data_IF_554687424887
#
_entry.id   IF_554687424887
#
_cell.length_a   1.000
_cell.length_b   1.000
_cell.length_c   1.000
_cell.angle_alpha   90.00
_cell.angle_beta   90.00
_cell.angle_gamma   90.00
#
_symmetry.space_group_name_H-M   'P 1'
#
loop_
_entity.id
_entity.type
_entity.pdbx_description
1 polymer ?
#
# COMPACT_ATOMS: atom_id res chain seq x y z
N UNK A 1 -0.10 17.86 5.30
CA UNK A 1 0.55 16.67 6.08
C UNK A 1 1.39 16.31 4.99
N UNK A 2 0.90 15.32 3.98
CA UNK A 2 1.65 14.67 3.15
C UNK A 2 2.52 16.00 2.11
N UNK A 3 1.85 16.54 1.78
CA UNK A 3 2.46 18.04 1.31
C UNK A 3 4.15 18.70 1.70
N UNK A 4 3.84 18.66 3.16
CA UNK A 4 5.09 18.70 4.15
C UNK A 4 6.17 17.91 3.86
N UNK A 5 5.83 16.58 2.89
CA UNK A 5 6.80 15.55 2.19
C UNK A 5 7.75 15.76 1.54
N UNK A 6 8.91 16.14 1.12
CA UNK A 6 9.71 16.12 -0.51
C UNK A 6 10.56 15.24 -0.34
N UNK A 7 10.40 14.61 -1.79
CA UNK A 7 11.26 13.48 -2.56
C UNK A 7 12.36 15.04 -2.77
N UNK A 8 13.59 14.48 -2.35
CA UNK A 8 15.01 14.09 -3.34
C UNK A 8 15.48 13.98 -3.67
N UNK A 9 15.82 13.83 -4.84
CA UNK A 9 16.73 13.32 -5.93
C UNK A 9 18.16 14.08 -6.08
N UNK A 10 19.29 13.77 -6.02
CA UNK A 10 20.40 14.30 -5.88
C UNK A 10 20.98 13.61 -7.29
N UNK A 11 21.29 14.52 -7.74
CA UNK A 11 22.30 14.03 -9.46
C UNK A 11 21.53 12.94 -9.98
N UNK A 12 20.62 12.72 -10.16
CA UNK A 12 19.74 11.57 -10.99
C UNK A 12 20.33 11.76 -12.36
N UNK A 13 20.94 10.52 -12.88
CA UNK A 13 21.48 10.16 -14.36
C UNK A 13 20.83 10.00 -15.10
N UNK A 14 19.93 8.89 -15.38
CA UNK A 14 18.64 9.18 -16.35
C UNK A 14 17.44 9.39 -16.18
N UNK A 15 16.74 10.45 -16.44
CA UNK A 15 15.53 11.39 -16.75
C UNK A 15 14.32 10.56 -16.64
N UNK A 16 14.83 9.08 -17.00
CA UNK A 16 13.64 7.48 -17.11
C UNK A 16 13.07 7.84 -15.28
N UNK A 17 13.95 7.93 -14.44
CA UNK A 17 13.81 7.56 -13.25
C UNK A 17 13.21 8.81 -12.50
N UNK A 18 13.41 10.00 -12.96
CA UNK A 18 12.61 10.95 -12.48
C UNK A 18 11.29 11.21 -12.82
N UNK A 19 10.78 10.15 -14.24
CA UNK A 19 9.68 10.21 -14.52
C UNK A 19 8.86 9.14 -13.58
N UNK A 20 9.26 7.99 -13.40
CA UNK A 20 9.01 7.18 -12.59
C UNK A 20 8.91 7.09 -10.96
N UNK A 21 9.60 8.22 -10.61
CA UNK A 21 9.44 9.01 -9.66
C UNK A 21 8.18 9.51 -8.82
N UNK A 22 7.97 10.27 -10.21
CA UNK A 22 7.26 11.60 -10.21
C UNK A 22 5.34 10.64 -10.05
N UNK A 23 5.36 9.58 -10.62
CA UNK A 23 4.49 8.43 -10.79
C UNK A 23 4.04 8.16 -9.57
N UNK A 24 5.33 7.13 -8.87
CA UNK A 24 5.29 6.57 -7.78
C UNK A 24 5.01 7.96 -6.89
N UNK A 25 5.38 8.97 -6.50
CA UNK A 25 5.11 10.15 -5.45
C UNK A 25 3.34 10.19 -5.94
N UNK A 26 2.83 10.32 -6.97
CA UNK A 26 1.66 11.03 -7.49
C UNK A 26 0.40 9.42 -6.91
N UNK A 27 1.22 8.29 -7.24
CA UNK A 27 0.57 7.16 -6.71
C UNK A 27 0.21 7.56 -5.12
N UNK A 28 1.04 7.79 -4.36
CA UNK A 28 1.12 7.90 -3.05
C UNK A 28 0.76 9.09 -2.46
N UNK A 29 0.15 10.04 -3.24
CA UNK A 29 -0.51 11.15 -2.39
C UNK A 29 0.95 12.02 -2.26
N UNK A 30 2.18 11.95 -2.78
CA UNK A 30 3.04 12.94 -2.63
C UNK A 30 3.38 13.70 -3.92
N UNK A 31 3.57 14.87 -3.27
CA UNK A 31 3.75 16.74 -4.61
C UNK A 31 4.76 16.59 -4.82
N UNK A 32 5.55 17.20 -3.49
CA UNK A 32 6.64 17.64 -3.51
C UNK A 32 8.24 17.49 -4.17
N UNK A 33 8.73 17.17 -5.31
CA UNK A 33 9.20 16.94 -6.04
C UNK A 33 10.73 18.17 -6.39
N UNK A 34 11.95 17.54 -5.61
CA UNK A 34 13.49 18.64 -5.49
C UNK A 34 14.30 17.81 -6.17
N UNK A 35 14.97 18.24 -7.34
CA UNK A 35 15.66 17.77 -7.77
C UNK A 35 17.18 18.67 -8.05
N UNK A 36 17.96 17.89 -7.02
CA UNK A 36 19.83 18.74 -7.12
C UNK A 36 20.44 18.20 -8.07
N UNK A 37 20.58 18.90 -9.18
CA UNK A 37 21.55 19.44 -9.96
C UNK A 37 21.49 17.72 -10.78
N UNK A 38 20.24 17.73 -11.75
CA UNK A 38 19.88 16.24 -12.20
C UNK A 38 20.71 16.50 -13.90
N UNK A 39 21.27 15.49 -13.91
CA UNK A 39 22.30 15.23 -15.55
C UNK A 39 21.10 15.87 -16.83
N UNK A 40 19.98 15.79 -16.31
CA UNK A 40 19.28 16.21 -17.63
C UNK A 40 17.69 16.42 -17.21
N UNK A 41 17.32 17.15 -17.10
CA UNK A 41 16.31 17.86 -16.76
C UNK A 41 15.45 19.13 -17.15
N UNK A 42 14.35 19.69 -17.53
CA UNK A 42 13.51 18.93 -18.29
C UNK A 42 13.79 18.15 -19.07
N UNK A 43 13.09 16.78 -19.63
CA UNK A 43 13.12 15.91 -20.73
C UNK A 43 12.01 14.84 -21.00
N UNK A 44 12.23 14.14 -22.26
CA UNK A 44 10.74 13.98 -22.78
C UNK A 44 10.95 12.62 -22.17
N UNK A 45 11.82 11.93 -22.03
CA UNK A 45 11.64 10.54 -21.20
C UNK A 45 11.20 10.27 -19.69
N UNK A 46 11.63 11.77 -19.08
CA UNK A 46 11.06 11.42 -17.73
C UNK A 46 9.44 11.90 -18.06
N UNK A 47 8.85 12.53 -18.99
CA UNK A 47 7.42 13.18 -19.39
C UNK A 47 6.96 11.71 -19.67
N UNK A 48 7.41 11.10 -20.39
CA UNK A 48 6.75 9.76 -21.04
C UNK A 48 6.68 8.57 -19.76
N UNK A 49 7.84 8.37 -19.15
CA UNK A 49 7.70 7.18 -18.12
C UNK A 49 7.14 8.60 -16.15
N UNK A 50 6.77 9.47 -16.10
CA UNK A 50 5.54 10.18 -15.46
C UNK A 50 3.95 9.57 -15.67
N UNK A 51 4.11 9.42 -17.06
CA UNK A 51 2.59 9.06 -17.49
C UNK A 51 1.66 9.99 -17.17
N UNK A 52 0.43 10.06 -16.11
CA UNK A 52 -0.42 10.95 -15.63
C UNK A 52 0.06 12.09 -14.38
N UNK A 53 1.61 11.93 -14.24
CA UNK A 53 2.15 12.45 -13.08
C UNK A 53 2.79 13.69 -13.79
N UNK A 54 2.78 14.36 -14.67
CA UNK A 54 3.35 15.62 -15.11
C UNK A 54 3.73 16.54 -14.29
N UNK A 55 2.10 16.27 -13.67
CA UNK A 55 2.26 17.83 -12.87
C UNK A 55 3.09 17.80 -11.72
N UNK A 56 3.70 16.82 -11.42
CA UNK A 56 4.97 16.93 -9.92
C UNK A 56 5.87 16.72 -11.30
N UNK A 57 6.12 16.69 -12.05
CA UNK A 57 7.57 17.16 -12.78
C UNK A 57 7.50 19.06 -12.79
N UNK A 58 6.47 19.12 -13.60
CA UNK A 58 5.92 20.45 -13.73
C UNK A 58 6.14 21.62 -12.36
N UNK A 59 5.79 21.34 -11.12
CA UNK A 59 6.48 21.78 -10.04
C UNK A 59 7.44 20.97 -9.46
N UNK A 60 8.09 20.60 -10.16
CA UNK A 60 9.67 20.35 -9.58
C UNK A 60 10.55 21.37 -9.17
N UNK A 61 11.11 21.54 -7.98
CA UNK A 61 12.33 22.82 -7.78
C UNK A 61 13.62 22.27 -8.53
N UNK A 62 14.20 22.66 -9.41
CA UNK A 62 15.75 22.58 -9.38
C UNK A 62 16.56 23.58 -8.91
N UNK A 63 17.61 22.65 -7.93
CA UNK A 63 18.36 23.35 -7.14
C UNK A 63 19.91 22.68 -7.34
N UNK A 64 20.74 23.89 -6.97
CA UNK A 64 22.33 23.34 -7.47
C UNK A 64 22.98 22.49 -6.25
N UNK A 65 22.79 22.61 -5.02
CA UNK A 65 23.08 22.16 -4.02
C UNK A 65 22.23 21.41 -3.07
N UNK A 66 22.30 20.29 -2.48
CA UNK A 66 21.44 19.15 -1.41
C UNK A 66 21.03 20.38 0.22
N UNK A 67 22.00 21.53 0.21
CA UNK A 67 21.63 21.93 1.54
C UNK A 67 20.33 22.35 1.33
N UNK A 68 20.32 23.47 -0.21
CA UNK A 68 18.73 24.41 -0.46
C UNK A 68 18.10 23.39 -0.69
N UNK A 69 17.77 22.46 -0.71
CA UNK A 69 16.32 21.37 -0.78
C UNK A 69 16.10 21.46 0.28
N UNK A 70 16.66 20.97 1.41
CA UNK A 70 16.77 20.59 2.51
C UNK A 70 16.80 21.64 3.59
N UNK A 71 17.20 23.08 3.49
CA UNK A 71 17.41 23.81 4.63
C UNK A 71 15.97 24.45 5.55
N UNK A 72 15.12 24.09 4.86
CA UNK A 72 13.67 24.38 6.06
C UNK A 72 13.12 23.02 6.80
N UNK A 73 13.85 21.67 6.48
CA UNK A 73 13.05 20.85 6.87
C UNK A 73 13.68 20.31 8.46
N UNK A 74 13.07 19.85 8.90
CA UNK A 74 13.18 19.32 10.49
C UNK A 74 13.56 18.06 10.72
N UNK A 75 13.66 17.36 9.39
CA UNK A 75 14.20 16.20 9.58
C UNK A 75 14.43 16.03 8.00
N UNK A 76 15.81 15.38 7.77
CA UNK A 76 16.35 14.79 5.84
C UNK A 76 16.70 13.26 6.74
N UNK A 77 16.06 12.46 5.83
CA UNK A 77 16.10 11.16 5.80
C UNK A 77 16.86 10.77 4.78
N UNK A 78 18.33 9.93 4.59
CA UNK A 78 19.17 9.53 3.48
C UNK A 78 18.75 8.55 3.22
N UNK A 79 18.39 8.16 2.27
CA UNK A 79 17.96 6.33 1.77
C UNK A 79 19.30 5.90 1.11
N UNK A 80 20.00 5.11 1.85
CA UNK A 80 21.13 3.71 1.77
C UNK A 80 21.01 2.70 1.61
N UNK A 81 21.73 2.04 0.31
CA UNK A 81 21.34 0.54 0.53
C UNK A 81 22.65 -0.07 1.50
N UNK A 82 23.64 0.90 1.88
CA UNK A 82 24.56 0.38 3.24
C UNK A 82 24.72 0.79 4.33
N UNK A 83 24.78 0.44 5.20
CA UNK A 83 25.10 1.65 6.42
C UNK A 83 26.54 2.04 6.36
N UNK A 84 26.66 3.31 6.04
CA UNK A 84 27.88 4.05 6.46
C UNK A 84 28.49 4.30 7.60
N UNK A 85 29.64 4.37 8.11
CA UNK A 85 30.26 4.80 9.34
C UNK A 85 30.28 6.22 9.88
N UNK A 86 28.92 7.04 9.70
CA UNK A 86 28.80 7.98 9.81
C UNK A 86 27.74 7.84 11.26
N UNK A 87 27.85 8.75 12.40
CA UNK A 87 26.99 8.10 13.44
C UNK A 87 25.57 8.85 13.37
N UNK A 88 25.03 8.67 12.31
CA UNK A 88 23.35 9.05 12.29
C UNK A 88 22.72 7.76 12.41
N UNK A 89 21.41 8.71 13.46
CA UNK A 89 20.40 7.91 13.94
C UNK A 89 20.03 6.78 12.47
N UNK A 90 19.69 5.51 12.74
CA UNK A 90 19.23 4.66 11.36
C UNK A 90 18.20 4.03 11.64
N UNK A 91 17.06 4.07 10.62
CA UNK A 91 15.83 3.47 10.28
C UNK A 91 16.32 1.96 9.42
N UNK A 92 16.54 0.70 10.88
CA UNK A 92 16.72 -0.40 10.20
C UNK A 92 15.35 -0.95 9.61
N UNK A 93 14.13 -0.38 9.59
CA UNK A 93 12.96 -0.79 9.04
C UNK A 93 11.86 0.39 8.30
N UNK A 94 12.06 0.70 7.10
CA UNK A 94 11.17 2.03 6.74
C UNK A 94 9.40 1.66 7.22
N UNK A 95 8.93 1.51 7.74
CA UNK A 95 7.92 1.49 8.72
C UNK A 95 8.02 2.27 9.90
N UNK A 96 9.22 2.04 10.66
CA UNK A 96 9.77 3.09 11.73
C UNK A 96 9.67 4.44 11.32
N UNK A 97 10.67 4.89 10.04
CA UNK A 97 10.68 5.80 9.43
C UNK A 97 9.43 6.40 8.53
N UNK A 98 8.64 5.55 8.43
CA UNK A 98 7.54 6.56 7.51
C UNK A 98 6.74 6.82 8.64
N UNK A 99 6.87 6.17 10.15
CA UNK A 99 6.10 6.43 11.67
C UNK A 99 6.65 8.07 11.74
N UNK A 100 7.86 8.31 11.86
CA UNK A 100 8.73 9.48 12.06
C UNK A 100 8.47 10.59 11.89
N UNK A 101 8.66 10.03 10.20
CA UNK A 101 8.50 11.03 8.89
C UNK A 101 7.18 11.83 8.73
N UNK A 102 5.69 11.18 9.39
CA UNK A 102 4.52 11.58 9.05
C UNK A 102 3.87 12.37 10.27
N UNK A 103 5.23 11.53 11.66
CA UNK A 103 4.94 12.69 12.58
C UNK A 103 5.46 14.13 12.52
N UNK A 104 6.61 14.42 12.44
CA UNK A 104 7.15 15.68 12.01
C UNK A 104 6.38 16.15 11.09
N UNK A 105 6.01 15.57 9.61
CA UNK A 105 5.42 16.47 8.74
C UNK A 105 4.23 16.86 9.03
N UNK A 106 3.56 16.60 10.26
CA UNK A 106 2.25 17.38 10.90
C UNK A 106 2.84 19.14 10.88
N UNK A 107 3.78 19.02 11.44
CA UNK A 107 4.16 20.31 11.78
C UNK A 107 5.33 21.18 11.35
N UNK A 108 6.11 20.74 10.11
CA UNK A 108 6.87 21.03 9.49
C UNK A 108 7.51 20.76 7.94
N UNK A 109 8.51 20.88 7.20
CA UNK A 109 8.45 20.05 6.18
C UNK A 109 9.61 19.10 6.85
N UNK A 110 9.54 18.26 6.01
CA UNK A 110 10.54 16.84 5.53
C UNK A 110 11.01 16.40 4.87
N UNK A 111 12.30 15.61 4.41
CA UNK A 111 12.74 14.77 3.72
C UNK A 111 13.08 13.51 3.25
N UNK A 112 12.91 12.67 2.49
CA UNK A 112 13.37 12.12 1.76
C UNK A 112 14.47 12.36 0.91
N UNK A 113 15.93 11.75 0.89
CA UNK A 113 16.63 11.75 -0.19
C UNK A 113 17.36 10.57 -0.40
N UNK A 114 17.21 10.42 -2.04
CA UNK A 114 18.29 10.00 -2.76
C UNK A 114 19.10 10.01 -3.59
N UNK A 115 19.75 9.24 -3.60
CA UNK A 115 21.24 9.37 -4.52
C UNK A 115 21.16 8.85 -5.53
N UNK A 116 22.31 9.04 -6.62
CA UNK A 116 22.54 8.47 -7.77
C UNK A 116 22.36 6.78 -7.97
N UNK A 117 21.95 6.06 -8.90
CA UNK A 117 22.13 5.30 -9.63
C UNK A 117 23.03 4.11 -8.98
N UNK A 118 23.69 4.39 -9.33
CA UNK A 118 25.19 3.73 -8.97
C UNK A 118 26.07 3.92 -7.97
N UNK A 119 26.22 4.77 -7.60
CA UNK A 119 26.75 5.10 -6.16
C UNK A 119 26.13 5.41 -4.63
N UNK A 120 25.25 5.77 -5.05
CA UNK A 120 24.46 6.75 -3.90
C UNK A 120 24.31 7.69 -3.53
N UNK A 121 24.34 8.11 -2.21
CA UNK A 121 24.71 9.76 -1.61
C UNK A 121 26.19 9.39 -1.15
N UNK A 122 26.81 10.61 -1.42
CA UNK A 122 28.03 10.88 -0.76
C UNK A 122 27.78 10.92 0.25
N UNK A 123 29.44 10.90 1.59
CA UNK A 123 29.29 11.38 2.78
C UNK A 123 29.17 12.58 2.98
N UNK A 124 29.39 13.27 2.32
CA UNK A 124 29.33 14.85 2.20
C UNK A 124 27.58 15.11 2.21
N UNK A 125 26.83 14.27 1.29
CA UNK A 125 25.41 14.38 0.88
C UNK A 125 24.65 13.72 2.22
N UNK A 126 25.45 12.75 2.66
CA UNK A 126 24.65 11.80 4.22
C UNK A 126 25.36 12.88 5.11
N UNK A 127 25.95 14.03 5.36
CA UNK A 127 26.06 14.65 6.33
C UNK A 127 24.94 15.83 6.77
N UNK A 128 24.26 16.52 5.59
CA UNK A 128 23.51 16.80 5.50
C UNK A 128 22.66 16.22 5.74
N UNK A 129 22.19 15.06 6.09
CA UNK A 129 20.43 13.96 6.59
C UNK A 129 20.84 14.29 7.97
N UNK A 130 19.73 13.97 8.79
CA UNK A 130 19.68 13.96 10.25
C UNK A 130 19.43 12.48 10.42
N UNK A 131 18.72 11.49 9.72
CA UNK A 131 18.68 10.24 9.59
C UNK A 131 19.51 9.46 8.36
N UNK A 132 19.32 7.97 9.01
CA UNK A 132 19.52 7.28 7.59
C UNK A 132 18.00 6.17 7.54
N UNK A 133 17.97 5.74 6.43
CA UNK A 133 17.16 4.74 6.14
C UNK A 133 18.09 3.11 5.28
N UNK A 134 17.62 2.24 5.60
CA UNK A 134 17.91 1.10 4.34
C UNK A 134 16.36 0.43 4.28
N UNK A 135 16.31 0.01 3.36
CA UNK A 135 15.38 -1.41 2.68
C UNK A 135 15.87 -2.39 3.13
N UNK A 136 15.47 -3.28 3.60
CA UNK A 136 15.78 -4.33 3.69
C UNK A 136 15.22 -5.49 1.96
N UNK A 137 16.31 -6.13 1.65
CA UNK A 137 16.22 -6.72 0.10
C UNK A 137 17.15 -8.07 0.00
N UNK A 138 17.30 -8.27 -0.69
CA UNK A 138 17.89 -9.76 -1.03
C UNK A 138 18.95 -9.64 -0.55
N UNK A 139 20.27 -9.81 0.25
CA UNK A 139 21.54 -10.02 0.79
C UNK A 139 22.02 -10.19 -0.44
N UNK A 140 22.12 -11.24 -1.79
CA UNK A 140 22.64 -11.33 -2.58
C UNK A 140 22.75 -10.59 -3.95
N UNK A 141 21.57 -9.66 -4.07
CA UNK A 141 21.14 -8.63 -5.15
C UNK A 141 20.27 -7.60 -4.37
N UNK A 142 20.99 -6.69 -3.48
CA UNK A 142 20.08 -5.74 -2.55
C UNK A 142 19.93 -4.05 -2.81
N UNK A 143 20.49 -4.61 -4.35
CA UNK A 143 20.84 -2.67 -4.89
C UNK A 143 19.01 -2.35 -6.24
N UNK A 144 18.37 -1.99 -5.54
CA UNK A 144 16.67 -1.31 -5.88
C UNK A 144 17.72 -0.57 -7.05
N UNK A 145 16.52 -0.23 -7.96
CA UNK A 145 17.04 0.89 -8.60
C UNK A 145 15.89 2.21 -7.96
N UNK A 146 16.50 3.48 -8.29
CA UNK A 146 16.32 4.70 -7.91
C UNK A 146 14.05 4.65 -7.50
N UNK A 147 14.10 4.76 -9.02
CA UNK A 147 12.28 5.08 -8.69
C UNK A 147 11.50 3.67 -7.48
N UNK A 148 12.16 2.40 -7.78
CA UNK A 148 11.62 1.21 -6.79
C UNK A 148 11.97 1.61 -5.33
N UNK A 149 12.84 2.41 -5.04
CA UNK A 149 13.23 2.83 -3.46
C UNK A 149 12.54 3.84 -3.62
N UNK A 150 12.20 4.68 -4.44
CA UNK A 150 10.93 5.86 -4.15
C UNK A 150 9.64 5.28 -3.54
N UNK A 151 9.52 4.62 -4.48
CA UNK A 151 8.04 3.04 -4.45
C UNK A 151 8.12 2.70 -3.66
N UNK A 152 8.65 2.24 -3.08
CA UNK A 152 8.79 1.28 -1.79
C UNK A 152 8.89 2.22 0.00
N UNK A 153 9.60 3.47 -0.19
CA UNK A 153 9.79 4.48 1.21
C UNK A 153 7.94 5.36 0.95
N UNK A 154 8.02 5.51 -0.20
CA UNK A 154 6.25 6.55 -0.32
C UNK A 154 5.39 5.51 -0.01
N UNK A 155 5.17 4.04 -0.27
CA UNK A 155 4.25 3.50 0.12
C UNK A 155 4.17 3.31 1.73
N UNK A 156 5.32 3.29 2.34
CA UNK A 156 5.38 3.14 4.00
C UNK A 156 4.84 4.85 4.64
N UNK A 157 5.14 5.42 3.92
CA UNK A 157 4.99 7.17 4.14
C UNK A 157 3.01 6.79 3.90
N UNK A 158 2.73 6.98 3.04
CA UNK A 158 1.06 6.56 2.98
C UNK A 158 0.84 5.58 3.57
N UNK A 159 1.02 4.52 4.00
CA UNK A 159 0.56 3.36 4.55
C UNK A 159 0.80 3.89 6.39
N UNK A 160 1.51 4.64 6.80
CA UNK A 160 1.54 5.20 7.95
C UNK A 160 0.85 6.27 8.34
N UNK A 161 0.46 7.53 7.03
CA UNK A 161 -0.38 8.69 6.90
C UNK A 161 -1.72 8.11 7.40
N UNK A 162 -1.96 6.88 6.37
CA UNK A 162 -3.46 6.50 6.41
C UNK A 162 -3.90 5.38 8.07
N UNK A 163 -3.07 4.82 8.28
CA UNK A 163 -3.03 4.46 9.73
C UNK A 163 -3.42 5.83 11.02
N UNK A 164 -2.78 7.02 10.74
CA UNK A 164 -3.06 7.54 11.62
C UNK A 164 -4.64 9.02 11.07
N UNK A 165 -4.81 8.75 9.88
CA UNK A 165 -6.24 9.70 9.51
C UNK A 165 -7.23 8.31 9.04
N UNK A 166 -7.94 8.13 10.56
CA UNK A 166 -8.73 6.60 10.43
C UNK A 166 -10.19 7.02 9.63
N UNK A 167 -10.07 8.57 8.85
CA UNK A 167 -11.22 9.12 8.43
C UNK A 167 -11.40 8.66 7.06
N UNK A 168 -9.85 8.17 6.20
CA UNK A 168 -9.69 8.73 4.95
C UNK A 168 -9.16 7.02 4.22
N UNK A 169 -9.64 6.12 3.80
CA UNK A 169 -9.87 4.86 3.20
C UNK A 169 -9.97 3.93 3.98
N UNK A 170 -11.36 4.06 4.20
CA UNK A 170 -12.51 2.51 3.57
C UNK A 170 -12.37 2.28 2.80
N UNK A 171 -11.19 1.17 2.29
CA UNK A 171 -11.65 0.62 1.39
C UNK A 171 -13.02 0.26 1.45
N UNK A 172 -14.46 0.96 0.40
CA UNK A 172 -15.25 0.45 0.25
C UNK A 172 -15.11 -1.37 0.03
N UNK A 173 -15.07 -2.34 0.99
CA UNK A 173 -15.38 -3.36 0.60
C UNK A 173 -16.64 -3.20 0.03
N UNK A 174 -16.82 -3.99 -1.51
CA UNK A 174 -18.32 -3.92 -1.67
C UNK A 174 -19.24 -4.32 -0.67
N UNK A 175 -20.09 -3.20 -0.41
CA UNK A 175 -21.00 -3.02 0.74
C UNK A 175 -20.78 -4.27 1.92
N UNK A 176 -20.27 -4.03 2.72
CA UNK A 176 -20.65 -5.34 3.81
C UNK A 176 -21.73 -5.93 3.76
N UNK A 177 -22.18 -6.72 3.37
CA UNK A 177 -22.97 -7.88 3.00
C UNK A 177 -23.20 -7.68 4.79
N UNK A 178 -24.60 -7.36 5.35
CA UNK A 178 -25.09 -7.62 7.25
C UNK A 178 -24.95 -9.28 7.12
N UNK A 179 -23.90 -9.69 7.81
CA UNK A 179 -24.05 -11.26 7.95
C UNK A 179 -25.66 -11.46 8.60
N UNK A 180 -26.08 -12.80 8.16
CA UNK A 180 -27.26 -13.21 8.74
C UNK A 180 -27.00 -13.34 10.51
N UNK A 181 -28.50 -13.16 11.37
CA UNK A 181 -28.27 -13.85 12.54
C UNK A 181 -27.87 -15.06 12.23
N UNK A 182 -28.07 -15.88 13.65
CA UNK A 182 -28.06 -16.85 13.67
C UNK A 182 -29.12 -17.91 14.04
N UNK A 183 -30.29 -17.13 14.07
CA UNK A 183 -31.78 -18.01 14.00
C UNK A 183 -31.43 -18.21 12.25
N UNK A 184 -31.47 -16.62 11.34
CA UNK A 184 -31.62 -17.24 9.95
C UNK A 184 -30.76 -17.72 9.16
N UNK A 185 -29.26 -18.05 9.67
CA UNK A 185 -28.79 -19.36 9.31
C UNK A 185 -29.33 -20.80 9.76
N UNK A 186 -29.47 -20.90 11.18
CA UNK A 186 -30.23 -22.11 11.48
C UNK A 186 -31.40 -22.60 10.25
N UNK A 187 -32.28 -21.57 10.30
CA UNK A 187 -33.40 -21.62 9.40
C UNK A 187 -32.89 -22.29 8.18
N UNK A 188 -31.72 -21.86 7.73
CA UNK A 188 -31.29 -22.26 6.03
C UNK A 188 -30.74 -23.54 6.16
N UNK A 189 -30.05 -24.13 7.70
CA UNK A 189 -29.36 -25.08 7.87
C UNK A 189 -30.39 -25.97 8.13
N UNK A 190 -31.78 -26.04 8.50
CA UNK A 190 -32.50 -27.03 8.21
C UNK A 190 -33.81 -26.66 7.30
N UNK A 191 -33.90 -25.83 6.27
CA UNK A 191 -34.23 -26.12 5.57
C UNK A 191 -33.31 -27.04 4.31
N UNK A 192 -32.29 -26.57 4.36
CA UNK A 192 -31.55 -27.70 3.56
C UNK A 192 -31.57 -29.17 3.96
N UNK A 193 -31.14 -29.53 5.30
CA UNK A 193 -31.34 -30.65 5.76
C UNK A 193 -32.68 -31.49 5.40
N UNK A 194 -33.63 -30.89 5.37
CA UNK A 194 -35.38 -31.75 5.29
C UNK A 194 -35.13 -32.08 3.44
N UNK A 195 -34.60 -30.63 2.73
CA UNK A 195 -34.39 -30.94 0.99
C UNK A 195 -33.59 -32.18 1.07
N UNK A 196 -32.70 -32.27 1.36
CA UNK A 196 -31.59 -33.48 1.40
C UNK A 196 -32.35 -34.80 1.65
N UNK A 197 -33.07 -34.68 2.96
CA UNK A 197 -34.02 -35.94 3.11
C UNK A 197 -34.98 -35.97 2.18
N UNK A 198 -36.13 -35.08 2.00
CA UNK A 198 -36.87 -35.59 0.73
C UNK A 198 -36.86 -35.38 -0.27
N UNK A 199 -35.07 -34.95 -0.88
CA UNK A 199 -35.09 -35.79 -1.99
C UNK A 199 -34.21 -36.98 -2.12
N UNK A 200 -33.99 -37.64 -1.14
CA UNK A 200 -33.61 -39.12 -1.02
C UNK A 200 -31.75 -38.73 -0.93
N UNK A 201 -31.02 -37.65 -0.53
CA UNK A 201 -29.99 -37.55 -0.91
C UNK A 201 -29.36 -38.19 0.23
N UNK A 202 -29.97 -37.89 1.42
CA UNK A 202 -29.68 -38.65 2.74
C UNK A 202 -30.78 -39.54 3.13
N UNK A 203 -30.88 -40.26 3.53
CA UNK A 203 -31.54 -41.54 4.25
C UNK A 203 -31.89 -41.27 5.67
N UNK A 204 -30.66 -41.27 6.50
CA UNK A 204 -30.70 -40.99 7.41
C UNK A 204 -30.52 -39.61 8.52
N UNK A 205 -31.36 -38.85 9.23
CA UNK A 205 -30.98 -37.52 10.06
C UNK A 205 -29.74 -38.11 10.62
N UNK A 206 -28.75 -36.67 10.68
CA UNK A 206 -27.33 -36.67 11.25
C UNK A 206 -26.26 -37.30 9.98
N UNK A 207 -26.40 -37.38 9.37
CA UNK A 207 -25.69 -38.42 7.92
C UNK A 207 -24.26 -36.67 8.67
N UNK A 208 -23.07 -37.78 8.11
CA UNK A 208 -21.98 -37.04 7.86
C UNK A 208 -21.70 -35.99 6.61
N UNK A 209 -22.75 -36.27 6.41
CA UNK A 209 -22.63 -35.08 4.98
C UNK A 209 -23.68 -33.91 5.29
N UNK A 210 -24.87 -34.10 6.27
CA UNK A 210 -25.55 -32.82 6.59
C UNK A 210 -24.39 -31.97 7.52
N UNK A 211 -23.25 -32.77 8.42
CA UNK A 211 -22.36 -32.10 9.22
C UNK A 211 -20.98 -31.01 8.35
N UNK A 212 -20.98 -32.42 7.29
CA UNK A 212 -19.76 -31.06 6.11
C UNK A 212 -20.35 -30.33 5.65
N UNK A 213 -21.81 -29.98 5.30
CA UNK A 213 -22.08 -29.24 4.44
C UNK A 213 -22.31 -27.85 5.54
N UNK A 214 -22.65 -28.09 6.96
CA UNK A 214 -23.25 -27.30 7.98
C UNK A 214 -21.52 -26.30 7.82
N UNK A 215 -20.43 -27.25 7.93
CA UNK A 215 -19.42 -26.93 8.60
C UNK A 215 -18.75 -26.36 6.88
N UNK A 216 -19.34 -26.50 5.90
CA UNK A 216 -18.85 -25.51 4.82
C UNK A 216 -19.64 -23.87 5.00
N UNK A 217 -21.08 -24.28 5.42
CA UNK A 217 -21.25 -22.74 4.44
C UNK A 217 -21.07 -22.21 6.46
N UNK A 218 -20.55 -22.60 7.78
CA UNK A 218 -20.35 -21.87 8.35
C UNK A 218 -18.64 -21.27 8.49
N UNK A 219 -18.10 -21.71 7.50
CA UNK A 219 -16.68 -21.02 6.74
C UNK A 219 -17.09 -20.14 5.94
N UNK A 220 -17.75 -20.56 5.05
CA UNK A 220 -18.13 -19.80 3.84
C UNK A 220 -18.86 -18.38 4.33
N UNK A 221 -18.99 -18.43 5.59
CA UNK A 221 -19.55 -17.11 6.27
C UNK A 221 -20.98 -16.15 5.34
N UNK A 222 -21.94 -17.15 4.49
CA UNK A 222 -22.61 -16.54 3.46
C UNK A 222 -23.08 -14.93 4.00
N UNK A 223 -23.30 -14.06 2.98
CA UNK A 223 -23.90 -12.80 3.53
C UNK A 223 -25.37 -12.94 3.71
N UNK A 224 -25.97 -12.25 4.21
CA UNK A 224 -27.86 -11.77 4.37
C UNK A 224 -28.57 -12.21 2.74
N UNK A 225 -27.88 -11.65 1.81
CA UNK A 225 -28.12 -11.53 0.94
C UNK A 225 -27.91 -12.84 0.02
N UNK A 226 -26.72 -13.48 0.05
CA UNK A 226 -26.40 -14.54 -0.33
C UNK A 226 -26.91 -16.28 0.22
N UNK A 227 -27.61 -15.94 1.74
CA UNK A 227 -28.28 -16.34 2.34
C UNK A 227 -29.24 -16.51 1.74
N UNK A 228 -30.44 -15.18 1.52
CA UNK A 228 -31.50 -15.35 0.89
C UNK A 228 -31.80 -16.11 -0.47
N UNK A 229 -30.69 -15.58 -1.44
CA UNK A 229 -31.09 -16.47 -2.87
C UNK A 229 -30.70 -17.75 -2.23
N UNK A 230 -29.68 -18.28 -1.58
CA UNK A 230 -29.89 -19.95 -0.96
C UNK A 230 -31.11 -20.46 -0.82
N UNK A 231 -31.51 -19.76 0.34
CA UNK A 231 -33.14 -20.35 0.44
C UNK A 231 -34.06 -20.34 -0.70
N UNK A 232 -33.85 -19.00 -1.58
CA UNK A 232 -35.05 -19.01 -2.82
C UNK A 232 -34.04 -20.13 -3.78
N UNK A 233 -33.82 -20.56 -3.97
CA UNK A 233 -32.87 -21.76 -4.78
C UNK A 233 -33.55 -22.94 -4.09
N UNK A 234 -32.97 -23.41 -2.41
CA UNK A 234 -33.52 -24.53 -1.83
C UNK A 234 -35.28 -24.67 -2.33
N UNK A 235 -36.09 -23.27 -2.01
CA UNK A 235 -37.71 -23.49 -2.27
C UNK A 235 -37.97 -23.69 -3.83
N UNK A 236 -37.51 -23.33 -4.96
CA UNK A 236 -37.41 -23.62 -6.25
C UNK A 236 -37.14 -25.13 -6.66
N UNK A 237 -36.39 -25.74 -5.78
CA UNK A 237 -36.16 -27.21 -5.78
C UNK A 237 -37.48 -28.13 -5.10
N UNK A 238 -37.68 -27.57 -3.70
CA UNK A 238 -38.76 -28.08 -2.91
C UNK A 238 -40.38 -28.36 -4.23
N UNK A 239 -40.24 -27.00 -4.77
CA UNK A 239 -41.71 -26.85 -5.61
C UNK A 239 -41.65 -28.20 -6.63
N UNK A 240 -40.24 -28.66 -6.93
CA UNK A 240 -40.25 -29.69 -7.92
C UNK A 240 -40.47 -31.10 -7.56
N UNK A 241 -40.09 -31.22 -5.98
CA UNK A 241 -40.57 -32.87 -5.71
C UNK A 241 -41.77 -33.02 -5.25
N UNK A 242 -41.57 -34.21 -5.79
CA UNK A 242 -43.12 -35.53 -5.55
C UNK A 242 -43.74 -34.99 -4.26
N UNK A 243 -44.93 -34.87 -3.70
CA UNK A 243 -45.65 -34.94 -2.48
C UNK A 243 -45.30 -36.30 -1.77
N UNK A 244 -44.47 -36.78 -0.87
CA UNK A 244 -44.71 -38.02 -0.35
C UNK A 244 -45.20 -37.99 0.71
#
# INVERSE_FOLDING_TARGET
>A
MLSNIRIVLVQTFHPGNIGATARAMKTMGLTNLVLVNPRQFPDDEATRLAAGATDALDNAQVVTQLDEAVSDCVQVVGASARLRSLPLPHFEEPDDMAQAVTQNAQHAPVALVFGRERSGLTNDEIRCCTHQVSIPANPDYGILNLSQAVQILAYEVHRAWRRRDDSHYVYQQPTQTTPPSREQFLHFQAHLGRLMQQSGFITQPHARTEEQLQALFTRAQPSRKELSLLRGLLSAFESHLPDR
#
